data_IF_654105085071
#
_entry.id   IF_654105085071
#
_cell.length_a   1.000
_cell.length_b   1.000
_cell.length_c   1.000
_cell.angle_alpha   90.00
_cell.angle_beta   90.00
_cell.angle_gamma   90.00
#
_symmetry.space_group_name_H-M   'P 1'
#
loop_
_entity.id
_entity.type
_entity.pdbx_description
1 polymer ?
#
# COMPACT_ATOMS: atom_id res chain seq x y z
N UNK A 1 3.54 15.75 -18.35
CA UNK A 1 3.45 15.17 -17.10
C UNK A 1 1.39 15.30 -16.90
N UNK A 2 1.44 13.65 -16.50
CA UNK A 2 -0.39 13.39 -16.37
C UNK A 2 -0.28 12.93 -15.16
N UNK A 3 -1.25 13.99 -14.01
CA UNK A 3 -1.19 14.05 -12.65
C UNK A 3 -2.96 13.24 -12.46
N UNK A 4 -3.31 12.48 -11.75
CA UNK A 4 -4.28 12.27 -10.69
C UNK A 4 -4.31 12.96 -10.09
N UNK A 5 -5.45 13.92 -9.83
CA UNK A 5 -5.92 14.57 -8.71
C UNK A 5 -7.25 13.95 -8.01
N UNK A 6 -6.77 13.51 -6.58
CA UNK A 6 -8.43 13.09 -5.82
C UNK A 6 -7.76 14.08 -4.50
N UNK A 7 -8.92 14.42 -4.25
CA UNK A 7 -8.73 15.57 -2.67
C UNK A 7 -7.00 15.80 -2.02
N UNK A 8 -7.04 16.76 -2.91
CA UNK A 8 -5.90 17.41 -2.60
C UNK A 8 -4.25 16.56 -2.82
N UNK A 9 -4.57 15.55 -3.35
CA UNK A 9 -3.65 14.56 -3.51
C UNK A 9 -3.39 14.31 -5.02
N UNK A 10 -1.88 14.74 -5.48
CA UNK A 10 -1.79 14.47 -6.76
C UNK A 10 -1.08 13.07 -7.08
N UNK A 11 -1.00 12.22 -7.94
CA UNK A 11 -0.02 10.90 -8.25
C UNK A 11 0.41 10.86 -9.93
N UNK A 12 1.53 11.33 -10.55
CA UNK A 12 2.05 11.30 -11.64
C UNK A 12 1.57 9.93 -12.10
N UNK A 13 1.18 9.99 -13.60
CA UNK A 13 1.09 8.58 -14.66
C UNK A 13 2.21 8.91 -15.12
N UNK A 14 2.94 7.61 -15.47
CA UNK A 14 3.37 7.36 -16.05
C UNK A 14 3.19 6.44 -17.73
N UNK A 15 3.19 7.06 -19.03
CA UNK A 15 2.58 6.47 -20.06
C UNK A 15 3.56 5.66 -20.54
N UNK A 16 2.86 4.35 -21.24
CA UNK A 16 3.95 3.25 -21.70
C UNK A 16 3.07 3.06 -23.34
N UNK A 17 3.64 2.88 -24.27
CA UNK A 17 2.80 2.61 -25.03
C UNK A 17 2.19 1.07 -25.28
N UNK A 18 0.99 1.05 -25.37
CA UNK A 18 0.14 -0.65 -25.53
C UNK A 18 0.25 -0.64 -26.57
N UNK A 19 0.14 -0.21 -27.80
CA UNK A 19 -0.14 -0.65 -29.13
C UNK A 19 0.59 0.67 -30.27
N UNK A 20 0.60 0.79 -31.05
CA UNK A 20 1.24 1.93 -32.38
C UNK A 20 0.81 3.33 -31.90
N UNK A 21 -0.20 3.24 -31.52
CA UNK A 21 -1.33 4.48 -31.52
C UNK A 21 -1.75 4.60 -29.95
N UNK A 22 -2.12 3.93 -29.20
CA UNK A 22 -2.91 4.10 -27.66
C UNK A 22 -1.38 4.18 -26.55
N UNK A 23 -1.28 4.81 -25.85
CA UNK A 23 -0.57 4.53 -24.31
C UNK A 23 -1.70 4.02 -23.24
N UNK A 24 -1.01 3.74 -22.62
CA UNK A 24 -1.88 3.47 -21.08
C UNK A 24 -1.08 3.60 -19.88
N UNK A 25 -1.47 4.18 -18.53
CA UNK A 25 -0.78 4.23 -17.73
C UNK A 25 -1.55 3.45 -16.55
N UNK A 26 -1.14 3.16 -15.22
CA UNK A 26 -1.77 2.64 -14.04
C UNK A 26 -1.81 4.34 -13.53
N UNK A 27 -3.42 3.78 -12.61
CA UNK A 27 -3.66 4.97 -11.53
C UNK A 27 -4.44 4.25 -10.73
N UNK A 28 -4.52 4.81 -9.16
CA UNK A 28 -4.94 4.67 -7.98
C UNK A 28 -5.85 5.45 -7.46
N UNK A 29 -6.98 4.97 -7.23
CA UNK A 29 -8.32 5.75 -7.01
C UNK A 29 -8.09 5.87 -5.54
N UNK A 30 -7.71 7.08 -4.89
CA UNK A 30 -7.94 7.45 -3.86
C UNK A 30 -9.43 6.59 -2.80
N UNK A 31 -9.00 6.33 -1.71
CA UNK A 31 -10.26 6.11 -0.62
C UNK A 31 -11.47 6.37 -0.73
N UNK A 32 -10.89 7.89 -0.32
CA UNK A 32 -11.93 8.86 -0.33
C UNK A 32 -12.82 9.22 -1.44
N UNK A 33 -12.49 8.83 -2.08
CA UNK A 33 -13.18 9.20 -3.53
C UNK A 33 -14.27 8.36 -3.78
N UNK A 34 -15.67 9.41 -4.08
CA UNK A 34 -16.56 8.68 -4.06
C UNK A 34 -17.33 7.92 -5.44
N UNK A 35 -17.16 8.84 -6.18
CA UNK A 35 -17.59 8.02 -7.80
C UNK A 35 -17.11 8.44 -9.16
N UNK A 36 -15.76 9.30 -8.88
CA UNK A 36 -14.93 9.69 -9.85
C UNK A 36 -13.72 10.41 -9.60
N UNK A 37 -12.91 10.22 -10.21
CA UNK A 37 -11.62 11.02 -10.10
C UNK A 37 -10.96 11.91 -11.74
N UNK A 38 -10.61 12.50 -11.07
CA UNK A 38 -9.83 13.94 -12.10
C UNK A 38 -8.14 13.55 -12.67
N UNK A 39 -8.28 12.99 -13.90
CA UNK A 39 -7.30 13.02 -14.16
C UNK A 39 -6.84 14.39 -15.12
N UNK A 40 -5.59 15.30 -14.93
CA UNK A 40 -5.42 16.44 -15.56
C UNK A 40 -4.21 15.85 -16.64
N UNK A 41 -4.62 16.27 -17.91
CA UNK A 41 -3.43 16.28 -18.59
C UNK A 41 -2.38 17.35 -19.32
N UNK A 42 -1.63 17.54 -18.85
CA UNK A 42 -0.71 18.50 -19.03
C UNK A 42 -0.13 18.05 -20.53
N UNK A 43 -0.06 18.87 -21.82
CA UNK A 43 0.69 18.97 -22.90
C UNK A 43 1.83 20.05 -22.70
N UNK A 44 3.00 19.89 -23.12
CA UNK A 44 4.13 20.53 -23.82
C UNK A 44 4.12 20.70 -24.56
N UNK A 45 4.03 21.46 -25.62
CA UNK A 45 4.45 21.82 -27.25
C UNK A 45 5.64 22.15 -27.22
N UNK A 46 6.36 21.94 -28.27
CA UNK A 46 7.77 22.27 -28.65
C UNK A 46 7.95 23.34 -28.16
N UNK A 47 6.95 24.28 -28.51
CA UNK A 47 7.34 26.05 -28.41
C UNK A 47 6.82 26.27 -27.00
N UNK A 48 7.10 25.57 -26.28
CA UNK A 48 6.98 25.84 -24.69
C UNK A 48 5.56 26.13 -24.51
N UNK A 49 4.34 26.19 -25.01
CA UNK A 49 3.18 26.34 -24.71
C UNK A 49 2.45 25.28 -23.72
N UNK A 50 1.70 25.19 -23.08
CA UNK A 50 1.10 24.08 -22.03
C UNK A 50 -0.15 24.16 -22.72
N UNK A 51 -0.96 23.15 -23.01
CA UNK A 51 -2.65 23.01 -23.15
C UNK A 51 -2.63 22.11 -21.80
N UNK A 52 -3.95 22.53 -21.21
CA UNK A 52 -4.76 21.37 -20.27
C UNK A 52 -5.62 20.69 -20.60
N UNK A 53 -5.94 19.12 -20.16
CA UNK A 53 -7.34 18.77 -20.49
C UNK A 53 -7.42 18.12 -19.31
N UNK A 54 -8.89 18.17 -18.93
CA UNK A 54 -9.72 17.35 -17.31
C UNK A 54 -10.40 16.40 -17.69
N UNK A 55 -9.99 15.03 -17.44
CA UNK A 55 -11.03 14.25 -17.81
C UNK A 55 -11.66 13.64 -16.05
N UNK A 56 -13.13 13.88 -16.40
CA UNK A 56 -13.54 13.04 -14.99
C UNK A 56 -13.96 11.72 -15.29
N UNK A 57 -12.89 10.65 -14.32
CA UNK A 57 -13.08 9.34 -14.94
C UNK A 57 -14.17 8.66 -14.07
N UNK A 58 -15.05 8.23 -14.30
CA UNK A 58 -16.16 7.71 -13.45
C UNK A 58 -15.33 6.27 -13.43
N UNK A 59 -15.30 5.50 -12.33
CA UNK A 59 -15.08 3.70 -12.32
C UNK A 59 -16.41 3.22 -11.71
N UNK A 60 -16.95 2.04 -12.00
CA UNK A 60 -17.79 1.27 -11.61
C UNK A 60 -17.12 0.67 -10.16
N UNK A 61 -18.19 1.43 -9.15
CA UNK A 61 -17.93 0.86 -7.95
C UNK A 61 -18.06 -0.68 -8.06
N UNK A 62 -17.14 -1.23 -7.58
CA UNK A 62 -16.66 -3.09 -7.57
C UNK A 62 -18.07 -3.17 -6.37
N UNK A 63 -19.42 -3.79 -7.01
CA UNK A 63 -19.92 -4.38 -6.41
C UNK A 63 -18.99 -5.35 -5.47
N UNK A 64 -19.65 -5.19 -4.13
CA UNK A 64 -19.23 -6.32 -3.27
C UNK A 64 -19.69 -7.75 -3.87
N UNK A 65 -18.28 -8.62 -4.07
CA UNK A 65 -18.92 -10.12 -4.32
C UNK A 65 -20.55 -10.55 -3.93
N UNK A 66 -20.91 -11.30 -4.89
CA UNK A 66 -22.05 -11.75 -4.18
C UNK A 66 -22.47 -12.04 -3.21
N UNK A 67 -23.13 -11.54 -1.99
CA UNK A 67 -23.33 -12.65 -0.97
C UNK A 67 -22.45 -11.57 0.22
N UNK A 68 -21.83 -10.61 -0.53
CA UNK A 68 -21.20 -9.41 0.83
C UNK A 68 -22.02 -7.81 0.24
N UNK A 69 -22.61 -7.79 0.96
CA UNK A 69 -23.52 -6.26 1.08
C UNK A 69 -22.48 -5.55 1.25
N UNK A 70 -22.85 -4.39 1.27
CA UNK A 70 -21.79 -2.81 1.47
C UNK A 70 -22.50 -2.89 2.99
N UNK A 71 -21.26 -3.23 3.49
CA UNK A 71 -21.36 -3.59 5.61
C UNK A 71 -21.65 -2.06 5.50
N UNK A 72 -22.45 -1.45 6.21
CA UNK A 72 -22.56 -0.42 7.14
C UNK A 72 -21.35 -0.37 7.47
N UNK A 73 -20.56 0.51 7.77
CA UNK A 73 -19.58 1.20 8.01
C UNK A 73 -19.11 0.24 9.22
N UNK A 74 -18.71 -0.47 9.14
CA UNK A 74 -18.25 -2.01 10.61
C UNK A 74 -17.72 -0.85 11.95
N UNK A 75 -18.65 -1.73 12.86
CA UNK A 75 -18.59 -0.59 13.59
C UNK A 75 -16.86 -0.92 14.18
N UNK A 76 -16.25 0.24 14.51
CA UNK A 76 -14.76 0.03 14.51
C UNK A 76 -14.30 -0.95 15.48
N UNK A 77 -13.46 -2.02 15.35
CA UNK A 77 -12.80 -3.01 15.93
C UNK A 77 -12.07 -2.32 17.00
N UNK A 78 -12.23 -2.62 18.45
CA UNK A 78 -11.63 -2.46 19.42
C UNK A 78 -10.60 -3.27 19.51
N UNK A 79 -9.00 -2.20 19.67
CA UNK A 79 -8.03 -3.16 19.90
C UNK A 79 -7.46 -3.08 21.16
N UNK A 80 -7.15 -4.09 21.53
CA UNK A 80 -6.12 -3.85 22.66
C UNK A 80 -4.28 -4.03 22.30
N UNK A 81 -3.54 -2.89 22.32
CA UNK A 81 -1.89 -3.30 22.22
C UNK A 81 -1.21 -2.68 23.38
N UNK A 82 -0.11 -3.08 23.50
CA UNK A 82 0.91 -2.33 24.64
C UNK A 82 0.48 -0.72 24.55
N UNK A 83 0.14 -0.43 26.06
CA UNK A 83 0.11 0.60 26.32
C UNK A 83 1.12 2.00 25.46
N UNK A 84 2.13 1.77 25.13
CA UNK A 84 3.59 2.71 24.76
C UNK A 84 2.96 2.81 23.41
N UNK A 85 1.57 2.43 22.61
CA UNK A 85 1.37 2.25 21.00
C UNK A 85 0.29 3.45 21.19
N UNK A 86 -0.10 4.00 22.35
CA UNK A 86 -1.45 4.54 22.61
C UNK A 86 -1.27 5.76 23.87
N UNK A 87 -0.03 5.44 24.12
CA UNK A 87 0.33 7.04 25.41
C UNK A 87 0.46 8.21 24.34
N UNK A 88 0.43 9.35 24.89
CA UNK A 88 0.79 10.66 24.30
C UNK A 88 2.70 10.46 24.22
N UNK A 89 3.00 10.15 22.59
CA UNK A 89 3.83 9.91 22.30
C UNK A 89 5.03 11.66 22.49
N UNK A 90 6.45 11.08 22.78
CA UNK A 90 7.21 12.00 22.93
C UNK A 90 7.89 12.61 21.55
N UNK A 91 8.54 14.02 21.51
CA UNK A 91 8.58 14.52 20.03
C UNK A 91 9.63 13.95 19.85
N UNK A 92 10.60 12.51 19.92
CA UNK A 92 11.59 11.74 19.51
C UNK A 92 10.23 10.45 18.76
N UNK A 93 10.08 9.94 19.36
CA UNK A 93 9.33 8.95 18.68
C UNK A 93 8.10 9.31 17.55
N UNK A 94 7.42 10.59 17.78
CA UNK A 94 6.55 11.39 16.98
C UNK A 94 7.66 11.60 15.65
N UNK A 95 8.68 12.17 16.08
CA UNK A 95 9.38 12.20 15.02
C UNK A 95 10.81 10.72 14.17
N UNK A 96 10.70 9.79 14.95
CA UNK A 96 10.35 8.78 13.92
C UNK A 96 10.03 8.07 13.41
N UNK A 97 8.54 8.62 13.98
CA UNK A 97 6.97 7.44 12.81
C UNK A 97 7.14 8.41 11.70
N UNK A 98 7.08 9.80 11.79
CA UNK A 98 6.96 10.65 10.67
C UNK A 98 7.89 10.38 9.35
N UNK A 99 9.68 9.99 10.04
CA UNK A 99 10.79 9.76 9.24
C UNK A 99 10.47 8.23 8.97
N UNK A 100 9.94 7.35 9.42
CA UNK A 100 9.61 5.90 8.81
C UNK A 100 8.72 5.45 7.41
N UNK A 101 7.15 6.95 7.79
CA UNK A 101 6.50 6.99 7.01
C UNK A 101 6.69 7.38 5.61
N UNK A 102 7.94 8.95 5.79
CA UNK A 102 8.59 9.37 4.62
C UNK A 102 9.40 8.30 3.78
N UNK A 103 10.26 7.82 4.88
CA UNK A 103 10.51 6.17 3.88
C UNK A 103 9.69 5.75 3.27
N UNK A 104 9.27 5.11 3.97
CA UNK A 104 7.84 4.25 3.54
C UNK A 104 6.75 5.06 1.78
N UNK A 105 6.91 6.13 1.75
CA UNK A 105 6.18 7.05 0.83
C UNK A 105 7.59 7.31 -0.27
N UNK A 106 8.52 7.57 -0.01
CA UNK A 106 10.03 7.69 -0.83
C UNK A 106 9.85 6.23 -1.65
N UNK A 107 9.80 5.18 -1.20
CA UNK A 107 9.75 4.14 -1.92
C UNK A 107 8.84 3.77 -2.83
N UNK A 108 7.49 4.38 -2.50
CA UNK A 108 6.14 4.36 -3.60
C UNK A 108 6.60 5.19 -4.99
N UNK A 109 7.38 6.75 -3.85
CA UNK A 109 7.90 7.62 -5.29
C UNK A 109 8.51 7.16 -6.10
N UNK A 110 9.97 6.29 -5.88
CA UNK A 110 11.05 5.47 -6.28
C UNK A 110 10.36 4.79 -7.95
N UNK A 111 9.24 3.69 -6.95
CA UNK A 111 8.74 2.92 -7.64
C UNK A 111 8.11 3.52 -8.73
N UNK A 112 7.41 4.44 -9.33
CA UNK A 112 7.06 4.86 -10.50
C UNK A 112 7.94 5.64 -11.35
N UNK A 113 9.02 5.28 -11.36
CA UNK A 113 10.25 5.42 -12.18
C UNK A 113 11.23 3.81 -12.49
N UNK A 114 10.40 2.91 -11.82
CA UNK A 114 10.92 1.64 -12.27
C UNK A 114 9.86 0.85 -13.32
N UNK A 115 10.38 0.39 -14.75
CA UNK A 115 9.38 -0.38 -15.27
C UNK A 115 9.08 -1.22 -14.42
N UNK A 116 7.90 -1.37 -15.09
CA UNK A 116 7.06 -3.14 -14.65
C UNK A 116 7.67 -4.00 -14.80
N UNK A 117 7.58 -4.70 -13.18
CA UNK A 117 8.26 -6.11 -13.04
C UNK A 117 7.83 -7.82 -13.29
N UNK A 118 6.22 -7.33 -13.20
CA UNK A 118 5.52 -8.35 -13.39
C UNK A 118 4.52 -8.39 -14.46
N UNK A 119 4.49 -9.91 -14.79
CA UNK A 119 3.71 -10.31 -15.59
C UNK A 119 2.35 -11.25 -15.81
N UNK A 120 2.26 -11.54 -14.18
CA UNK A 120 1.55 -12.47 -13.83
C UNK A 120 0.26 -11.33 -13.03
N UNK A 121 -0.80 -11.93 -12.76
CA UNK A 121 -1.30 -11.63 -11.20
C UNK A 121 -0.96 -11.55 -10.24
N UNK A 122 -0.79 -10.49 -9.15
CA UNK A 122 -0.74 -10.69 -7.88
C UNK A 122 -1.49 -11.27 -7.20
N UNK A 123 -0.33 -12.66 -6.11
CA UNK A 123 -0.82 -13.80 -5.57
C UNK A 123 -1.29 -13.04 -3.78
N UNK A 124 -1.74 -13.68 -3.75
CA UNK A 124 -1.77 -13.51 -1.92
C UNK A 124 -0.64 -13.72 -1.07
N UNK A 125 -0.15 -13.15 -0.25
CA UNK A 125 1.37 -13.47 0.60
C UNK A 125 1.13 -15.01 1.27
N UNK A 126 -0.04 -14.92 2.09
CA UNK A 126 -0.34 -16.32 2.28
C UNK A 126 -1.40 -16.96 1.73
N UNK A 127 -2.23 -18.32 2.00
CA UNK A 127 -3.13 -19.01 1.99
C UNK A 127 -3.47 -19.08 3.03
N UNK A 128 -4.16 -18.14 3.46
CA UNK A 128 -4.85 -18.37 5.06
C UNK A 128 -5.75 -17.31 5.23
N UNK A 129 -6.90 -17.66 6.47
CA UNK A 129 -7.84 -16.64 6.10
C UNK A 129 -7.69 -15.16 6.38
N UNK A 130 -8.41 -14.29 5.39
CA UNK A 130 -8.52 -12.51 6.49
C UNK A 130 -9.01 -12.24 7.42
N UNK A 131 -8.39 -11.77 8.24
CA UNK A 131 -9.03 -11.74 9.67
C UNK A 131 -9.61 -9.75 9.85
N UNK A 132 -8.30 -9.10 9.15
CA UNK A 132 -8.78 -7.88 8.72
C UNK A 132 -8.93 -7.05 7.58
N UNK A 133 -9.97 -6.47 6.77
CA UNK A 133 -9.91 -6.21 5.73
C UNK A 133 -9.84 -4.62 5.65
N UNK A 134 -9.13 -4.10 3.85
CA UNK A 134 -8.83 -2.58 3.95
C UNK A 134 -10.17 -1.81 4.18
N UNK A 135 -9.80 -0.84 4.74
CA UNK A 135 -10.42 0.41 5.10
C UNK A 135 -11.43 0.07 6.56
N UNK A 136 -11.41 -1.38 7.24
CA UNK A 136 -11.90 -0.93 8.40
C UNK A 136 -11.40 -0.29 9.44
N UNK A 137 -12.25 0.11 10.53
CA UNK A 137 -12.06 1.39 11.28
C UNK A 137 -11.44 0.65 12.44
N UNK A 138 -10.20 1.14 13.81
CA UNK A 138 -9.96 0.55 14.46
C UNK A 138 -10.02 1.71 15.45
N UNK A 139 -9.91 1.34 16.53
CA UNK A 139 -10.21 1.82 17.73
C UNK A 139 -9.07 1.48 18.77
N UNK A 140 -7.57 1.46 19.11
CA UNK A 140 -6.38 1.32 19.74
C UNK A 140 -6.64 1.70 21.18
N UNK A 141 -6.68 0.85 22.13
CA UNK A 141 -6.86 1.08 23.90
C UNK A 141 -8.13 2.00 23.92
N UNK A 142 -9.10 2.34 23.02
CA UNK A 142 -9.97 3.31 23.41
C UNK A 142 -9.27 4.79 22.94
N UNK A 143 -8.41 5.22 22.76
CA UNK A 143 -8.23 6.32 22.67
C UNK A 143 -7.65 6.98 20.81
N UNK A 144 -6.88 5.84 20.26
CA UNK A 144 -6.48 5.84 18.83
C UNK A 144 -7.45 5.70 17.92
N UNK A 145 -7.67 6.53 16.86
CA UNK A 145 -8.76 6.22 15.35
C UNK A 145 -8.06 6.06 14.14
N UNK A 146 -8.44 4.93 13.39
CA UNK A 146 -7.35 4.67 12.33
C UNK A 146 -8.26 3.79 11.34
N UNK A 147 -8.19 4.20 10.21
CA UNK A 147 -8.37 3.29 9.27
C UNK A 147 -7.34 1.91 8.58
N UNK A 148 -7.52 0.99 8.93
CA UNK A 148 -6.91 0.02 8.39
C UNK A 148 -6.67 0.10 6.74
N UNK A 149 -5.14 0.42 6.45
CA UNK A 149 -4.68 0.50 5.18
C UNK A 149 -4.06 -0.79 4.88
N UNK A 150 -4.73 -2.06 4.54
CA UNK A 150 -3.94 -3.21 3.94
C UNK A 150 -4.67 -4.61 4.80
N UNK A 151 -4.60 -5.07 4.72
CA UNK A 151 -5.11 -6.77 4.97
C UNK A 151 -4.34 -8.01 5.93
N UNK A 152 -5.06 -7.99 6.72
CA UNK A 152 -4.97 -8.67 7.77
C UNK A 152 -4.88 -10.35 7.50
N UNK A 153 -4.09 -10.97 7.34
CA UNK A 153 -3.75 -12.82 7.24
C UNK A 153 -2.87 -12.91 8.16
N UNK A 154 -3.92 -14.04 8.87
CA UNK A 154 -4.22 -14.69 10.29
C UNK A 154 -2.34 -15.95 9.60
N UNK A 155 -1.46 -15.81 11.00
CA UNK A 155 -0.55 -16.76 11.24
C UNK A 155 0.17 -16.78 12.53
N UNK A 156 0.64 -18.22 13.20
CA UNK A 156 1.13 -18.22 14.01
C UNK A 156 2.84 -17.24 13.74
N UNK A 157 3.57 -16.82 14.83
CA UNK A 157 5.13 -16.73 14.72
C UNK A 157 5.73 -17.62 14.06
N UNK A 158 6.65 -17.35 13.16
CA UNK A 158 7.44 -18.40 12.53
C UNK A 158 6.94 -18.66 10.86
N UNK A 159 5.26 -18.45 11.00
CA UNK A 159 4.97 -19.00 9.59
C UNK A 159 5.00 -18.52 8.70
N UNK A 160 5.39 -18.99 7.08
CA UNK A 160 6.28 -17.82 6.08
C UNK A 160 5.19 -17.17 5.70
N UNK A 161 6.31 -16.18 4.94
CA UNK A 161 5.65 -15.31 4.05
C UNK A 161 5.96 -15.30 2.38
N UNK A 162 5.47 -15.01 2.07
CA UNK A 162 5.86 -15.10 0.52
C UNK A 162 5.47 -13.74 -0.56
N UNK A 163 6.28 -13.38 -1.52
CA UNK A 163 6.19 -12.18 -2.15
C UNK A 163 5.14 -12.25 -3.51
N UNK A 164 4.39 -11.62 -3.62
CA UNK A 164 3.30 -11.14 -4.12
C UNK A 164 3.20 -10.86 -5.47
N UNK A 165 4.31 -10.51 -5.71
CA UNK A 165 4.70 -11.26 -7.49
C UNK A 165 6.18 -10.91 -7.36
N UNK A 166 6.87 -10.77 -8.56
CA UNK A 166 8.65 -10.19 -9.08
C UNK A 166 8.26 -8.94 -8.68
N UNK A 167 10.13 -8.58 -8.08
CA UNK A 167 9.92 -7.01 -7.71
C UNK A 167 11.67 -7.01 -7.29
N UNK A 168 11.54 -6.12 -6.70
CA UNK A 168 12.82 -5.39 -6.02
C UNK A 168 12.87 -5.25 -4.60
N UNK A 169 13.13 -5.74 -3.85
CA UNK A 169 13.12 -5.41 -2.38
C UNK A 169 13.55 -3.93 -2.18
N UNK A 170 13.21 -2.79 -1.87
CA UNK A 170 13.55 -1.94 -2.23
C UNK A 170 13.41 -1.25 -0.70
N UNK A 171 12.79 -1.74 0.79
CA UNK A 171 13.34 -1.39 2.21
C UNK A 171 13.09 -2.55 2.59
N UNK A 172 13.86 -2.73 3.63
CA UNK A 172 14.29 -3.63 5.06
C UNK A 172 14.55 -3.49 6.08
N UNK A 173 13.61 -2.87 7.41
CA UNK A 173 13.98 -2.46 8.30
C UNK A 173 12.32 -2.70 9.36
N UNK A 174 13.12 -1.54 10.53
CA UNK A 174 11.98 -2.17 11.99
C UNK A 174 11.38 -0.82 12.56
N UNK A 175 10.05 -0.29 11.88
CA UNK A 175 9.28 0.49 12.22
C UNK A 175 8.84 0.00 13.55
N UNK A 176 8.20 1.96 14.05
CA UNK A 176 7.88 1.97 15.76
C UNK A 176 6.54 1.06 15.71
N UNK A 177 5.50 1.64 14.33
CA UNK A 177 4.36 1.12 14.78
C UNK A 177 4.22 -0.19 13.59
N UNK A 178 4.80 -0.51 12.43
CA UNK A 178 4.68 -1.46 11.77
C UNK A 178 5.39 -2.94 12.21
N UNK A 179 6.56 -2.37 12.88
CA UNK A 179 7.66 -3.59 13.61
C UNK A 179 8.96 -4.08 12.19
N UNK A 180 8.83 -5.04 12.23
CA UNK A 180 9.30 -5.29 11.13
C UNK A 180 9.10 -5.45 9.84
N UNK A 181 9.42 -4.55 8.82
CA UNK A 181 8.97 -4.75 7.42
C UNK A 181 10.11 -5.06 6.01
N UNK A 182 9.30 -5.20 5.20
CA UNK A 182 9.41 -6.03 3.96
C UNK A 182 8.72 -4.75 3.20
N UNK A 183 9.50 -4.02 2.08
CA UNK A 183 8.86 -3.68 0.97
C UNK A 183 8.89 -4.04 -0.44
N UNK A 184 8.30 -4.40 -1.26
CA UNK A 184 9.05 -4.84 -2.72
C UNK A 184 8.00 -3.75 -3.69
N UNK A 185 9.30 -3.39 -4.15
CA UNK A 185 9.09 -2.57 -5.71
C UNK A 185 9.11 -3.41 -6.89
N UNK A 186 8.01 -3.61 -7.58
CA UNK A 186 7.10 -4.02 -8.56
C UNK A 186 7.34 -3.44 -9.88
N UNK A 187 7.83 -1.66 -9.77
CA UNK A 187 7.57 -1.05 -11.13
C UNK A 187 6.19 -0.75 -11.27
N UNK A 188 6.07 0.36 -12.16
CA UNK A 188 5.16 1.00 -12.55
C UNK A 188 3.85 1.53 -11.30
N UNK A 189 5.22 2.11 -10.38
CA UNK A 189 4.24 2.68 -9.08
C UNK A 189 3.82 1.75 -8.46
N UNK A 190 3.62 0.35 -8.48
CA UNK A 190 3.13 -0.69 -7.25
C UNK A 190 4.13 -1.17 -6.56
N UNK A 191 3.81 -0.87 -5.21
CA UNK A 191 4.86 -1.53 -4.00
C UNK A 191 3.53 -2.66 -2.72
N UNK A 192 3.97 -3.32 -2.51
CA UNK A 192 3.86 -4.13 -1.52
C UNK A 192 5.01 -4.09 -0.46
N UNK A 193 3.70 -3.83 0.76
CA UNK A 193 4.41 -4.04 2.09
C UNK A 193 4.28 -5.06 3.06
N UNK A 194 4.79 -5.85 3.73
CA UNK A 194 4.48 -6.50 4.79
C UNK A 194 5.11 -6.25 6.08
N UNK A 195 4.56 -6.69 7.17
CA UNK A 195 4.49 -5.81 8.23
C UNK A 195 4.36 -6.79 9.70
N UNK A 196 4.76 -6.43 10.19
CA UNK A 196 4.87 -7.28 11.64
C UNK A 196 5.32 -8.90 12.08
N UNK A 197 6.74 -8.57 11.12
CA UNK A 197 7.40 -9.55 10.68
C UNK A 197 8.55 -10.06 12.07
N UNK A 198 8.48 -11.68 12.24
CA UNK A 198 9.55 -12.02 13.39
C UNK A 198 11.48 -11.98 13.04
N UNK A 199 10.91 -12.25 10.75
CA UNK A 199 12.72 -12.36 10.85
C UNK A 199 12.02 -12.12 9.28
N UNK A 200 12.65 -10.85 8.26
CA UNK A 200 12.81 -10.78 6.82
C UNK A 200 14.27 -12.00 6.81
N UNK A 201 14.19 -12.30 5.37
CA UNK A 201 14.78 -13.13 5.04
C UNK A 201 15.22 -12.85 3.98
N UNK A 202 15.11 -11.93 2.84
CA UNK A 202 15.55 -10.71 2.21
C UNK A 202 16.39 -9.47 2.40
N UNK A 203 16.98 -9.24 1.67
CA UNK A 203 18.18 -8.13 1.74
C UNK A 203 17.64 -6.93 0.83
N UNK A 204 17.61 -5.52 1.33
CA UNK A 204 17.44 -4.32 0.18
C UNK A 204 17.97 -4.81 -1.25
N UNK A 205 17.60 -4.68 -2.18
CA UNK A 205 18.33 -4.78 -3.60
C UNK A 205 18.17 -6.61 -4.14
N UNK A 206 17.46 -7.64 -3.62
CA UNK A 206 17.11 -8.56 -3.86
C UNK A 206 16.26 -8.45 -4.97
N UNK A 207 16.43 -9.28 -5.95
CA UNK A 207 15.05 -9.70 -6.99
C UNK A 207 14.42 -10.84 -6.10
N UNK A 208 13.46 -10.57 -6.05
CA UNK A 208 12.56 -11.78 -5.83
C UNK A 208 11.47 -12.01 -6.73
N UNK A 209 11.33 -13.50 -6.64
CA UNK A 209 10.32 -14.34 -7.64
C UNK A 209 8.61 -14.26 -6.94
N UNK A 210 7.38 -14.20 -7.90
CA UNK A 210 6.22 -14.13 -7.13
C UNK A 210 5.90 -15.91 -6.28
N UNK A 211 5.49 -15.82 -4.88
CA UNK A 211 5.58 -16.98 -4.55
C UNK A 211 7.01 -17.33 -3.51
N UNK A 212 8.30 -16.75 -3.73
CA UNK A 212 9.21 -16.50 -3.05
C UNK A 212 9.13 -16.53 -1.34
N UNK A 213 9.65 -17.22 -0.92
CA UNK A 213 9.51 -16.91 0.59
C UNK A 213 10.41 -15.90 1.23
N UNK A 214 9.84 -14.60 1.74
CA UNK A 214 10.27 -13.30 1.86
C UNK A 214 10.51 -13.12 3.52
N UNK A 215 10.31 -14.27 4.44
CA UNK A 215 10.32 -13.94 5.55
C UNK A 215 9.32 -14.44 6.62
N UNK A 216 9.44 -14.29 7.90
CA UNK A 216 8.25 -15.31 8.71
C UNK A 216 7.07 -14.11 9.50
N UNK A 217 5.87 -14.76 9.60
CA UNK A 217 4.97 -14.09 10.24
C UNK A 217 5.57 -13.46 11.89
N UNK A 218 5.51 -12.69 12.61
CA UNK A 218 5.57 -12.61 13.55
C UNK A 218 4.68 -11.67 14.25
N UNK A 219 4.83 -10.79 16.06
CA UNK A 219 4.14 -9.84 16.53
C UNK A 219 4.84 -8.37 16.50
N UNK A 220 5.88 -8.38 16.09
CA UNK A 220 6.46 -6.85 15.96
C UNK A 220 5.34 -5.71 15.98
N UNK A 221 5.93 -4.77 16.63
CA UNK A 221 4.89 -3.49 16.56
C UNK A 221 3.59 -3.19 17.02
N UNK A 222 2.97 -2.28 16.32
CA UNK A 222 1.67 -2.45 17.23
C UNK A 222 1.00 -3.01 16.80
N UNK A 223 0.57 -4.70 17.35
CA UNK A 223 -0.04 -5.83 17.25
C UNK A 223 -1.10 -6.07 18.34
N UNK A 224 -2.18 -6.90 18.20
CA UNK A 224 -2.98 -7.49 19.27
C UNK A 224 -2.15 -8.62 19.37
N UNK A 225 -2.15 -9.89 18.30
CA UNK A 225 -1.44 -11.02 18.35
C UNK A 225 -0.47 -11.05 16.71
N UNK A 226 0.31 -12.50 16.98
CA UNK A 226 0.74 -12.67 15.70
C UNK A 226 0.21 -12.29 14.20
N UNK A 227 0.61 -11.72 13.19
CA UNK A 227 -0.61 -11.81 12.06
C UNK A 227 0.71 -11.33 10.93
N UNK A 228 0.52 -11.59 9.65
CA UNK A 228 0.74 -10.67 8.85
C UNK A 228 -0.33 -9.80 8.35
N UNK A 229 0.85 -8.56 8.54
CA UNK A 229 -0.18 -7.44 7.85
C UNK A 229 0.21 -7.14 6.15
N UNK A 230 -0.53 -6.87 5.43
CA UNK A 230 0.05 -7.08 4.06
C UNK A 230 -0.63 -5.52 3.37
N UNK A 231 0.04 -4.49 2.72
CA UNK A 231 -0.16 -3.57 2.37
C UNK A 231 -0.12 -3.48 0.67
N UNK A 232 -0.96 -2.61 -0.16
CA UNK A 232 -0.39 -2.68 -1.57
C UNK A 232 -0.44 -0.18 -1.41
N UNK A 233 0.88 -0.17 -2.52
CA UNK A 233 0.52 1.36 -2.92
C UNK A 233 0.55 1.74 -4.50
N UNK A 234 0.17 2.66 -4.73
CA UNK A 234 0.99 3.07 -5.98
C UNK A 234 1.14 4.55 -5.50
N UNK A 235 2.38 4.45 -5.92
CA UNK A 235 3.02 5.80 -5.64
C UNK A 235 3.05 5.81 -4.18
N UNK A 236 2.75 7.30 -3.65
CA UNK A 236 2.69 7.59 -2.10
C UNK A 236 1.03 7.10 -1.78
N UNK A 237 -0.08 6.75 -2.69
CA UNK A 237 -1.50 5.85 -2.42
C UNK A 237 -1.04 5.04 -1.82
N UNK A 238 -2.11 4.79 -0.54
CA UNK A 238 -2.32 3.25 0.04
C UNK A 238 -3.50 2.89 -1.03
N UNK A 239 -3.63 1.40 -1.61
CA UNK A 239 -4.49 0.84 -2.32
C UNK A 239 -5.12 -0.26 -1.53
N UNK A 240 -6.73 -0.54 -1.88
CA UNK A 240 -6.26 -2.15 -1.19
C UNK A 240 -6.63 -3.33 -2.36
#
# INVERSE_FOLDING_TARGET
>A
PIHIVGNGRSSPLHFRPLDGERLQALGAIPIEASDSVVAQVLMEHQSGAVDSLRLSLKYPHQAPPAGQSRARPARASRLRVDPKFTRRMDAETEARIERENELARSVGHKAQDTPQLWTEPFARPRQSKVTSRFGTGRVFNGRVSSSHLGVDYRGATGEPIYAANRGVVALVDSFFLAGNVVYIDHGDGIVTGYFHMSLPKVAVGDTVERGQEIGLVGATGRVTAAHLHWSARFGALTID
#
